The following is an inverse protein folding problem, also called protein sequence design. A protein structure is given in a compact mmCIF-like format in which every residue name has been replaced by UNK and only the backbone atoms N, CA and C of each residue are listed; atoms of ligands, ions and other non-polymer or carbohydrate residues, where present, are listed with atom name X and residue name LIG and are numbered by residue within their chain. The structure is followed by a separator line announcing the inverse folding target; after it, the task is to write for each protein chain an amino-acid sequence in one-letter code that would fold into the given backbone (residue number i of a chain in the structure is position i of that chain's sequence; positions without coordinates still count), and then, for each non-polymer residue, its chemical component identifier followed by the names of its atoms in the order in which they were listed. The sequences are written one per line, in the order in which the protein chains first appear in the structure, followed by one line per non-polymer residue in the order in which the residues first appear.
data_IF_665292401412
#
_entry.id   IF_665292401412
#
_cell.length_a   1.000
_cell.length_b   1.000
_cell.length_c   1.000
_cell.angle_alpha   90.00
_cell.angle_beta   90.00
_cell.angle_gamma   90.00
#
_symmetry.space_group_name_H-M   'P 1'
#
loop_
_entity.id
_entity.type
_entity.pdbx_description
1 polymer ?
2 water ?
#
# COMPACT_ATOMS: atom_id res chain seq x y z
N UNK A 1 -12.16 20.92 -2.17
CA UNK A 1 -12.18 19.45 -2.38
C UNK A 1 -11.55 19.04 -3.71
N UNK A 2 -11.70 19.88 -4.74
CA UNK A 2 -11.13 19.56 -6.05
C UNK A 2 -10.39 20.72 -6.72
N UNK A 3 -9.60 21.46 -5.95
CA UNK A 3 -8.88 22.59 -6.53
C UNK A 3 -7.38 22.34 -6.70
N UNK A 4 -6.97 21.11 -6.44
CA UNK A 4 -5.57 20.73 -6.54
C UNK A 4 -5.28 19.78 -7.70
N UNK A 5 -4.23 20.09 -8.46
CA UNK A 5 -3.83 19.24 -9.57
C UNK A 5 -2.50 18.57 -9.24
N UNK A 6 -2.44 17.25 -9.42
CA UNK A 6 -1.23 16.51 -9.12
C UNK A 6 -0.74 15.75 -10.35
N UNK A 7 0.56 15.83 -10.60
CA UNK A 7 1.15 15.16 -11.73
C UNK A 7 1.25 13.65 -11.48
N UNK A 8 1.50 12.89 -12.54
CA UNK A 8 1.60 11.44 -12.39
C UNK A 8 2.79 11.15 -11.50
N UNK A 9 3.89 11.86 -11.75
CA UNK A 9 5.11 11.70 -10.98
C UNK A 9 4.85 11.96 -9.49
N UNK A 10 4.12 13.03 -9.19
CA UNK A 10 3.82 13.34 -7.80
C UNK A 10 2.94 12.23 -7.23
N UNK A 11 2.03 11.70 -8.04
CA UNK A 11 1.18 10.62 -7.57
C UNK A 11 2.02 9.39 -7.25
N UNK A 12 3.03 9.13 -8.07
CA UNK A 12 3.92 7.98 -7.86
C UNK A 12 4.56 8.03 -6.49
N UNK A 13 4.99 9.22 -6.08
CA UNK A 13 5.62 9.38 -4.78
C UNK A 13 4.66 9.00 -3.67
N UNK A 14 3.41 9.44 -3.79
CA UNK A 14 2.42 9.14 -2.77
C UNK A 14 2.10 7.63 -2.77
N UNK A 15 1.94 7.06 -3.96
CA UNK A 15 1.65 5.63 -4.07
C UNK A 15 2.77 4.81 -3.40
N UNK A 16 4.03 5.17 -3.70
CA UNK A 16 5.18 4.46 -3.13
C UNK A 16 5.27 4.62 -1.63
N UNK A 17 5.08 5.84 -1.15
CA UNK A 17 5.13 6.07 0.28
C UNK A 17 4.09 5.22 1.00
N UNK A 18 2.87 5.19 0.46
CA UNK A 18 1.81 4.43 1.09
C UNK A 18 2.04 2.94 1.06
N UNK A 19 2.40 2.43 -0.11
CA UNK A 19 2.64 1.00 -0.23
C UNK A 19 3.91 0.60 0.54
N UNK A 20 4.94 1.45 0.54
CA UNK A 20 6.15 1.10 1.27
C UNK A 20 5.83 0.97 2.76
N UNK A 21 5.12 1.96 3.29
CA UNK A 21 4.75 1.91 4.70
C UNK A 21 3.94 0.64 5.01
N UNK A 22 2.90 0.40 4.24
CA UNK A 22 2.07 -0.78 4.49
C UNK A 22 2.87 -2.08 4.34
N UNK A 23 3.75 -2.16 3.34
CA UNK A 23 4.55 -3.38 3.15
C UNK A 23 5.48 -3.59 4.35
N UNK A 24 6.04 -2.50 4.88
CA UNK A 24 6.93 -2.56 6.03
C UNK A 24 6.18 -3.08 7.26
N UNK A 25 5.01 -2.52 7.52
CA UNK A 25 4.21 -2.97 8.65
C UNK A 25 3.82 -4.43 8.42
N UNK A 26 3.47 -4.75 7.18
CA UNK A 26 3.07 -6.11 6.81
C UNK A 26 4.18 -7.11 7.14
N UNK A 27 5.39 -6.79 6.71
CA UNK A 27 6.50 -7.69 6.96
C UNK A 27 6.71 -7.98 8.44
N UNK A 28 6.24 -7.08 9.30
CA UNK A 28 6.36 -7.26 10.74
C UNK A 28 5.36 -8.29 11.24
N UNK A 29 4.17 -8.28 10.67
CA UNK A 29 3.15 -9.23 11.05
C UNK A 29 3.60 -10.59 10.53
N UNK A 30 4.18 -10.59 9.34
CA UNK A 30 4.68 -11.83 8.74
C UNK A 30 5.75 -12.46 9.63
N UNK A 31 6.63 -11.64 10.20
CA UNK A 31 7.65 -12.16 11.09
C UNK A 31 7.02 -12.97 12.24
N UNK A 32 5.83 -12.58 12.70
CA UNK A 32 5.18 -13.29 13.79
C UNK A 32 5.13 -14.76 13.48
N UNK A 33 4.74 -15.09 12.26
CA UNK A 33 4.65 -16.48 11.90
C UNK A 33 6.04 -17.06 11.72
N UNK A 34 6.95 -16.29 11.12
CA UNK A 34 8.30 -16.80 10.91
C UNK A 34 8.96 -17.09 12.25
N UNK A 35 8.89 -16.15 13.20
CA UNK A 35 9.47 -16.41 14.51
C UNK A 35 8.94 -17.68 15.15
N UNK A 36 7.65 -17.98 14.93
CA UNK A 36 7.04 -19.19 15.48
C UNK A 36 7.50 -20.41 14.73
N UNK A 37 8.13 -20.19 13.58
CA UNK A 37 8.60 -21.29 12.75
C UNK A 37 7.39 -21.96 12.09
N UNK A 38 6.32 -21.19 12.01
CA UNK A 38 5.09 -21.63 11.37
C UNK A 38 4.91 -20.74 10.15
N UNK A 39 5.79 -20.96 9.18
CA UNK A 39 5.87 -20.24 7.92
C UNK A 39 4.54 -19.85 7.24
N UNK A 40 4.33 -18.56 6.99
CA UNK A 40 3.15 -18.14 6.23
C UNK A 40 3.64 -18.38 4.80
N UNK A 41 2.77 -18.83 3.90
CA UNK A 41 3.20 -19.10 2.54
C UNK A 41 3.47 -17.90 1.64
N UNK A 42 4.32 -18.04 0.60
CA UNK A 42 4.58 -16.88 -0.27
C UNK A 42 3.30 -16.35 -0.91
N UNK A 43 2.38 -17.26 -1.20
CA UNK A 43 1.11 -16.89 -1.78
C UNK A 43 0.30 -16.11 -0.75
N UNK A 44 0.53 -16.40 0.52
CA UNK A 44 -0.18 -15.69 1.57
C UNK A 44 0.37 -14.26 1.65
N UNK A 45 1.69 -14.14 1.69
CA UNK A 45 2.31 -12.82 1.72
C UNK A 45 1.89 -12.03 0.48
N UNK A 46 1.81 -12.70 -0.67
CA UNK A 46 1.39 -12.03 -1.89
C UNK A 46 0.00 -11.41 -1.71
N UNK A 47 -0.91 -12.18 -1.13
CA UNK A 47 -2.26 -11.71 -0.91
C UNK A 47 -2.26 -10.47 -0.02
N UNK A 48 -1.35 -10.43 0.95
CA UNK A 48 -1.25 -9.27 1.84
C UNK A 48 -0.74 -8.05 1.08
N UNK A 49 0.26 -8.26 0.23
CA UNK A 49 0.81 -7.17 -0.56
C UNK A 49 -0.26 -6.63 -1.49
N UNK A 50 -1.09 -7.54 -2.01
CA UNK A 50 -2.18 -7.14 -2.89
C UNK A 50 -3.20 -6.29 -2.12
N UNK A 51 -3.45 -6.66 -0.87
CA UNK A 51 -4.38 -5.85 -0.08
C UNK A 51 -3.83 -4.42 -0.01
N UNK A 52 -2.53 -4.30 0.25
CA UNK A 52 -1.87 -2.99 0.36
C UNK A 52 -2.00 -2.18 -0.92
N UNK A 53 -1.74 -2.82 -2.05
CA UNK A 53 -1.83 -2.10 -3.31
C UNK A 53 -3.26 -1.76 -3.70
N UNK A 54 -4.20 -2.67 -3.46
CA UNK A 54 -5.58 -2.38 -3.83
C UNK A 54 -6.17 -1.29 -2.94
N UNK A 55 -5.71 -1.20 -1.70
CA UNK A 55 -6.24 -0.15 -0.82
C UNK A 55 -5.69 1.17 -1.32
N UNK A 56 -4.40 1.18 -1.65
CA UNK A 56 -3.79 2.38 -2.20
C UNK A 56 -4.52 2.79 -3.49
N UNK A 57 -4.88 1.81 -4.32
CA UNK A 57 -5.53 2.17 -5.58
C UNK A 57 -6.96 2.63 -5.44
N UNK A 58 -7.65 2.15 -4.41
CA UNK A 58 -9.06 2.46 -4.14
C UNK A 58 -9.37 3.95 -4.21
N UNK A 59 -8.59 4.75 -3.49
CA UNK A 59 -8.82 6.20 -3.50
C UNK A 59 -7.51 6.91 -3.85
N UNK A 60 -6.73 6.34 -4.77
CA UNK A 60 -5.43 6.90 -5.14
C UNK A 60 -5.42 8.37 -5.53
N UNK A 61 -6.39 8.77 -6.35
CA UNK A 61 -6.48 10.17 -6.76
C UNK A 61 -6.65 11.11 -5.57
N UNK A 62 -7.54 10.77 -4.65
CA UNK A 62 -7.78 11.59 -3.46
C UNK A 62 -6.52 11.57 -2.57
N UNK A 63 -5.95 10.39 -2.35
CA UNK A 63 -4.76 10.33 -1.50
C UNK A 63 -3.66 11.27 -2.00
N UNK A 64 -3.42 11.26 -3.31
CA UNK A 64 -2.36 12.08 -3.90
C UNK A 64 -2.74 13.55 -3.87
N UNK A 65 -3.98 13.83 -4.25
CA UNK A 65 -4.49 15.19 -4.28
C UNK A 65 -4.41 15.83 -2.89
N UNK A 66 -5.03 15.19 -1.90
CA UNK A 66 -5.04 15.76 -0.57
C UNK A 66 -3.67 15.74 0.11
N UNK A 67 -2.79 14.82 -0.29
CA UNK A 67 -1.43 14.84 0.26
C UNK A 67 -0.75 16.13 -0.26
N UNK A 68 -0.86 16.40 -1.56
CA UNK A 68 -0.25 17.62 -2.08
C UNK A 68 -0.96 18.85 -1.52
N UNK A 69 -2.26 18.71 -1.30
CA UNK A 69 -3.10 19.78 -0.76
C UNK A 69 -2.60 20.23 0.62
N UNK A 70 -2.53 19.28 1.56
CA UNK A 70 -2.12 19.58 2.92
C UNK A 70 -0.74 20.25 2.96
N UNK A 71 0.16 19.79 2.10
CA UNK A 71 1.49 20.37 2.04
C UNK A 71 1.37 21.84 1.64
N UNK A 72 0.56 22.12 0.63
CA UNK A 72 0.37 23.50 0.21
C UNK A 72 -0.28 24.29 1.36
N UNK A 73 -1.34 23.74 1.94
CA UNK A 73 -2.05 24.40 3.03
C UNK A 73 -1.12 24.75 4.19
N UNK A 74 -0.19 23.84 4.50
CA UNK A 74 0.75 24.07 5.58
C UNK A 74 1.97 24.86 5.13
N UNK A 75 1.97 25.30 3.88
CA UNK A 75 3.09 26.07 3.33
C UNK A 75 4.39 25.28 3.34
N UNK A 76 4.30 23.99 3.05
CA UNK A 76 5.49 23.14 3.02
C UNK A 76 5.82 22.81 1.56
N UNK A 77 7.11 22.57 1.27
CA UNK A 77 7.49 22.25 -0.10
C UNK A 77 6.85 20.94 -0.57
N UNK A 78 6.56 20.87 -1.87
CA UNK A 78 5.93 19.71 -2.48
C UNK A 78 6.96 19.06 -3.41
N UNK A 79 7.53 17.93 -2.98
CA UNK A 79 8.54 17.24 -3.76
C UNK A 79 8.53 15.75 -3.43
N UNK A 80 9.49 15.01 -3.96
CA UNK A 80 9.56 13.58 -3.71
C UNK A 80 9.63 13.27 -2.22
N UNK A 81 10.48 13.99 -1.50
CA UNK A 81 10.62 13.76 -0.08
C UNK A 81 9.34 14.00 0.73
N UNK A 82 8.70 15.14 0.53
CA UNK A 82 7.49 15.43 1.29
C UNK A 82 6.28 14.62 0.80
N UNK A 83 6.18 14.37 -0.50
CA UNK A 83 5.04 13.58 -1.00
C UNK A 83 5.18 12.12 -0.57
N UNK A 84 6.41 11.62 -0.57
CA UNK A 84 6.61 10.24 -0.16
C UNK A 84 6.21 10.11 1.31
N UNK A 85 6.56 11.10 2.14
CA UNK A 85 6.19 11.05 3.55
C UNK A 85 4.67 11.15 3.70
N UNK A 86 4.00 11.97 2.88
CA UNK A 86 2.54 12.04 2.99
C UNK A 86 1.95 10.69 2.63
N UNK A 87 2.55 10.01 1.67
CA UNK A 87 2.06 8.70 1.29
C UNK A 87 2.18 7.77 2.49
N UNK A 88 3.32 7.84 3.16
CA UNK A 88 3.52 6.99 4.32
C UNK A 88 2.50 7.33 5.40
N UNK A 89 2.16 8.61 5.51
CA UNK A 89 1.19 9.06 6.51
C UNK A 89 -0.19 8.51 6.17
N UNK A 90 -0.52 8.49 4.89
CA UNK A 90 -1.81 7.95 4.46
C UNK A 90 -1.81 6.46 4.78
N UNK A 91 -0.68 5.79 4.53
CA UNK A 91 -0.60 4.38 4.87
C UNK A 91 -0.86 4.18 6.36
N UNK A 92 -0.29 5.05 7.18
CA UNK A 92 -0.50 4.98 8.63
C UNK A 92 -1.99 5.15 8.97
N UNK A 93 -2.62 6.16 8.40
CA UNK A 93 -4.04 6.41 8.64
C UNK A 93 -4.89 5.21 8.26
N UNK A 94 -4.45 4.48 7.24
CA UNK A 94 -5.18 3.32 6.75
C UNK A 94 -4.80 1.98 7.33
N UNK A 95 -3.92 1.98 8.33
CA UNK A 95 -3.47 0.73 8.92
C UNK A 95 -4.62 -0.08 9.50
N UNK A 96 -5.58 0.59 10.14
CA UNK A 96 -6.70 -0.13 10.71
C UNK A 96 -7.49 -0.89 9.66
N UNK A 97 -7.77 -0.21 8.55
CA UNK A 97 -8.50 -0.79 7.42
C UNK A 97 -7.72 -1.97 6.87
N UNK A 98 -6.43 -1.75 6.68
CA UNK A 98 -5.57 -2.78 6.17
C UNK A 98 -5.61 -4.05 7.03
N UNK A 99 -5.49 -3.90 8.35
CA UNK A 99 -5.50 -5.04 9.25
C UNK A 99 -6.81 -5.82 9.12
N UNK A 100 -7.92 -5.12 8.93
CA UNK A 100 -9.21 -5.80 8.77
C UNK A 100 -9.23 -6.58 7.46
N UNK A 101 -8.59 -6.04 6.43
CA UNK A 101 -8.55 -6.76 5.15
C UNK A 101 -7.62 -7.96 5.22
N UNK A 102 -6.59 -7.89 6.05
CA UNK A 102 -5.70 -9.03 6.19
C UNK A 102 -6.51 -10.14 6.85
N UNK A 103 -7.45 -9.77 7.71
CA UNK A 103 -8.30 -10.74 8.39
C UNK A 103 -9.06 -11.55 7.36
N UNK A 104 -9.54 -10.87 6.33
CA UNK A 104 -10.28 -11.54 5.29
C UNK A 104 -9.38 -12.48 4.50
N UNK A 105 -8.08 -12.15 4.38
CA UNK A 105 -7.16 -13.02 3.65
C UNK A 105 -7.11 -14.38 4.34
N UNK A 106 -6.92 -14.38 5.65
CA UNK A 106 -6.91 -15.62 6.44
C UNK A 106 -8.07 -16.58 6.19
N UNK A 107 -9.30 -16.10 6.36
CA UNK A 107 -10.46 -16.96 6.16
C UNK A 107 -10.70 -17.27 4.69
N UNK A 108 -10.31 -16.35 3.82
CA UNK A 108 -10.49 -16.57 2.39
C UNK A 108 -9.69 -17.77 1.91
N UNK A 109 -8.52 -18.00 2.49
CA UNK A 109 -7.71 -19.13 2.08
C UNK A 109 -7.88 -20.31 3.01
N UNK A 110 -8.73 -20.14 4.02
CA UNK A 110 -9.01 -21.19 5.01
C UNK A 110 -7.72 -21.66 5.67
N UNK A 111 -6.76 -20.75 5.87
CA UNK A 111 -5.51 -21.15 6.50
C UNK A 111 -4.37 -20.16 6.33
N UNK A 112 -3.14 -20.62 6.57
CA UNK A 112 -1.95 -19.78 6.47
C UNK A 112 -1.10 -20.12 5.25
N UNK A 113 -1.64 -21.00 4.42
CA UNK A 113 -0.99 -21.45 3.21
C UNK A 113 -0.95 -20.39 2.11
N UNK A 114 -2.12 -20.07 1.58
CA UNK A 114 -2.19 -19.10 0.51
C UNK A 114 -2.01 -19.85 -0.80
N UNK A 115 -2.38 -19.24 -1.92
CA UNK A 115 -2.23 -19.91 -3.21
C UNK A 115 -0.78 -20.15 -3.61
N UNK A 116 -0.56 -21.01 -4.60
CA UNK A 116 0.79 -21.27 -5.08
C UNK A 116 1.20 -20.02 -5.84
N UNK A 117 2.48 -19.65 -5.75
CA UNK A 117 2.99 -18.45 -6.44
C UNK A 117 3.27 -18.69 -7.92
N UNK A 118 2.73 -17.84 -8.78
CA UNK A 118 2.94 -17.96 -10.21
C UNK A 118 3.82 -16.81 -10.68
N UNK A 119 4.34 -16.92 -11.90
CA UNK A 119 5.18 -15.86 -12.44
C UNK A 119 4.41 -14.54 -12.42
N UNK A 120 3.14 -14.58 -12.82
CA UNK A 120 2.33 -13.37 -12.85
C UNK A 120 2.26 -12.73 -11.46
N UNK A 121 2.08 -13.56 -10.44
CA UNK A 121 2.02 -13.03 -9.07
C UNK A 121 3.35 -12.43 -8.63
N UNK A 122 4.46 -13.05 -9.01
CA UNK A 122 5.75 -12.53 -8.61
C UNK A 122 6.04 -11.19 -9.29
N UNK A 123 5.60 -11.08 -10.54
CA UNK A 123 5.78 -9.85 -11.31
C UNK A 123 4.99 -8.73 -10.64
N UNK A 124 3.74 -9.03 -10.31
CA UNK A 124 2.89 -8.05 -9.64
C UNK A 124 3.52 -7.63 -8.32
N UNK A 125 4.01 -8.62 -7.58
CA UNK A 125 4.63 -8.37 -6.30
C UNK A 125 5.86 -7.47 -6.37
N UNK A 126 6.60 -7.54 -7.47
CA UNK A 126 7.81 -6.73 -7.65
C UNK A 126 7.59 -5.43 -8.40
N UNK A 127 6.41 -5.26 -8.97
CA UNK A 127 6.09 -4.05 -9.75
C UNK A 127 6.21 -2.77 -8.91
N UNK A 128 6.75 -1.71 -9.49
CA UNK A 128 6.88 -0.45 -8.77
C UNK A 128 5.48 0.07 -8.39
N UNK A 129 5.23 0.26 -7.09
CA UNK A 129 3.91 0.74 -6.66
C UNK A 129 3.55 2.04 -7.35
N UNK A 130 4.59 2.81 -7.66
CA UNK A 130 4.40 4.09 -8.34
C UNK A 130 3.94 3.92 -9.77
N UNK A 131 3.83 2.69 -10.24
CA UNK A 131 3.36 2.50 -11.61
C UNK A 131 1.95 1.92 -11.66
N UNK A 132 1.33 1.74 -10.50
CA UNK A 132 -0.03 1.23 -10.48
C UNK A 132 -0.97 2.35 -10.88
N UNK A 133 -2.17 1.99 -11.37
CA UNK A 133 -3.12 3.02 -11.77
C UNK A 133 -3.46 3.89 -10.58
N UNK A 134 -3.69 5.16 -10.84
CA UNK A 134 -4.03 6.05 -9.76
C UNK A 134 -5.34 6.78 -10.04
N UNK A 135 -6.45 6.19 -9.61
CA UNK A 135 -7.76 6.80 -9.82
C UNK A 135 -8.77 6.26 -8.82
N UNK A 136 -9.70 7.12 -8.39
CA UNK A 136 -10.71 6.71 -7.43
C UNK A 136 -11.71 5.74 -8.07
N UNK A 137 -11.62 4.48 -7.67
CA UNK A 137 -12.49 3.44 -8.21
C UNK A 137 -13.94 3.54 -7.77
#
# INVERSE_FOLDING_TARGET
FDDVVVSRQEQSYVQRGMVNFLDEEMHKLVKRFRDMRWNLGPGFVFLLKKVNRERMMRYCMDYARYSKKILQLKHLPVNKKTLTKMGRFVGYRNYGVIRELYADVFRDVQGFRGPKMTAAMRKYSSKDPGTFPCKNEKRRG
#
